data_IF_610529536480
#
_entry.id   IF_610529536480
#
_cell.length_a   1.000
_cell.length_b   1.000
_cell.length_c   1.000
_cell.angle_alpha   90.00
_cell.angle_beta   90.00
_cell.angle_gamma   90.00
#
_symmetry.space_group_name_H-M   'P 1'
#
loop_
_entity.id
_entity.type
_entity.pdbx_description
1 polymer ?
#
# COMPACT_ATOMS: atom_id res chain seq x y z
N UNK A 1 -6.87 -16.61 19.40
CA UNK A 1 -7.35 -17.20 18.04
C UNK A 1 -8.33 -16.05 17.43
N UNK A 2 -9.39 -15.95 17.85
CA UNK A 2 -10.60 -15.02 17.63
C UNK A 2 -10.07 -13.79 18.29
N UNK A 3 -9.48 -13.30 18.36
CA UNK A 3 -9.03 -11.31 19.24
C UNK A 3 -8.24 -11.65 17.70
N UNK A 4 -7.26 -12.24 17.33
CA UNK A 4 -6.35 -11.69 15.81
C UNK A 4 -7.54 -11.83 14.54
N UNK A 5 -8.21 -12.49 14.94
CA UNK A 5 -9.81 -12.57 13.46
C UNK A 5 -10.47 -11.48 13.60
N UNK A 6 -10.77 -11.23 14.46
CA UNK A 6 -11.24 -9.25 14.89
C UNK A 6 -10.62 -8.23 14.67
N UNK A 7 -8.88 -8.19 15.04
CA UNK A 7 -8.27 -7.29 14.83
C UNK A 7 -8.12 -7.16 13.71
N UNK A 8 -7.54 -8.25 12.49
CA UNK A 8 -7.64 -8.39 11.31
C UNK A 8 -8.96 -7.89 10.31
N UNK A 9 -10.00 -8.84 11.08
CA UNK A 9 -10.84 -7.93 10.42
C UNK A 9 -11.53 -6.04 10.35
N UNK A 10 -11.03 -6.09 11.30
CA UNK A 10 -11.37 -3.89 11.42
C UNK A 10 -9.98 -3.50 10.24
N UNK A 11 -8.95 -4.00 10.52
CA UNK A 11 -7.58 -3.51 10.00
C UNK A 11 -8.07 -3.97 8.06
N UNK A 12 -8.75 -4.34 7.51
CA UNK A 12 -9.41 -5.15 6.24
C UNK A 12 -10.62 -4.04 6.08
N UNK A 13 -11.36 -3.71 6.89
CA UNK A 13 -12.11 -2.71 6.38
C UNK A 13 -11.87 -1.55 6.47
N UNK A 14 -10.51 -0.94 7.28
CA UNK A 14 -10.13 0.22 7.28
C UNK A 14 -9.56 0.36 6.14
N UNK A 15 -8.85 -0.88 5.68
CA UNK A 15 -7.78 -0.83 4.07
C UNK A 15 -8.88 -0.71 2.82
N UNK A 16 -9.95 -1.47 2.91
CA UNK A 16 -11.25 -1.01 1.93
C UNK A 16 -12.17 0.29 1.61
N UNK A 17 -12.13 0.62 2.95
CA UNK A 17 -12.94 2.06 3.43
C UNK A 17 -11.95 3.66 2.79
N UNK A 18 -10.42 3.18 3.01
CA UNK A 18 -9.15 3.82 2.95
C UNK A 18 -9.01 3.59 1.33
N UNK A 19 -8.85 2.85 1.09
CA UNK A 19 -8.63 2.43 -0.40
C UNK A 19 -8.91 3.47 -1.91
N UNK A 20 -10.21 3.96 -1.63
CA UNK A 20 -10.32 5.56 -2.44
C UNK A 20 -9.75 6.86 -2.66
N UNK A 21 -9.68 6.83 -1.18
CA UNK A 21 -8.41 8.08 -1.01
C UNK A 21 -6.97 7.44 -1.47
N UNK A 22 -6.57 6.47 -1.21
CA UNK A 22 -5.80 6.00 -1.38
C UNK A 22 -4.94 5.72 -3.23
N UNK A 23 -6.28 5.62 -3.74
CA UNK A 23 -6.57 5.42 -5.40
C UNK A 23 -6.42 7.07 -5.85
N UNK A 24 -7.11 7.98 -5.00
CA UNK A 24 -7.27 9.53 -5.68
C UNK A 24 -5.81 10.23 -5.50
N UNK A 25 -4.69 9.70 -4.42
CA UNK A 25 -3.28 9.92 -4.12
C UNK A 25 -2.45 9.29 -5.46
N UNK A 26 -3.07 8.62 -6.07
CA UNK A 26 -2.05 7.78 -7.46
C UNK A 26 -1.73 6.71 -6.54
N UNK A 27 -1.56 6.13 -5.51
CA UNK A 27 -0.65 4.77 -4.93
C UNK A 27 -1.34 4.01 -6.31
N UNK A 28 -0.22 3.35 -7.05
CA UNK A 28 -0.64 2.87 -7.94
C UNK A 28 0.59 3.18 -9.29
N UNK A 29 0.07 4.41 -9.40
CA UNK A 29 0.31 5.36 -10.65
C UNK A 29 1.38 6.30 -10.06
N UNK A 30 2.07 6.76 -9.52
CA UNK A 30 3.23 7.71 -9.05
C UNK A 30 3.99 8.07 -10.38
N UNK A 31 4.71 9.34 -10.33
CA UNK A 31 5.33 9.40 -11.14
C UNK A 31 6.91 8.67 -10.47
N UNK A 32 7.03 7.08 -11.61
CA UNK A 32 8.27 6.51 -10.90
C UNK A 32 7.91 5.32 -10.49
N UNK A 33 6.46 5.20 -10.61
CA UNK A 33 6.12 3.26 -11.19
C UNK A 33 6.12 3.40 -12.55
N UNK A 34 6.47 2.07 -12.60
CA UNK A 34 6.78 1.64 -13.96
C UNK A 34 6.06 0.92 -14.53
N UNK A 35 4.76 1.16 -15.47
CA UNK A 35 3.66 0.43 -16.00
C UNK A 35 4.33 0.08 -17.52
N UNK A 36 4.75 -0.58 -17.65
CA UNK A 36 5.51 -0.75 -19.46
C UNK A 36 4.19 -2.03 -19.62
N UNK A 37 3.34 -1.48 -20.64
CA UNK A 37 2.52 -2.76 -21.30
C UNK A 37 1.92 -2.59 -21.99
N UNK A 38 1.39 -3.66 -23.18
CA UNK A 38 0.53 -3.56 -24.37
C UNK A 38 -0.79 -4.64 -23.30
N UNK A 39 -1.90 -4.18 -24.53
CA UNK A 39 -3.06 -4.78 -24.73
C UNK A 39 -3.37 -6.04 -23.98
N UNK A 40 -1.85 -7.25 -24.11
CA UNK A 40 -1.70 -8.58 -23.99
C UNK A 40 -0.89 -9.24 -22.62
N UNK A 41 0.21 -7.77 -22.30
CA UNK A 41 0.93 -8.00 -21.55
C UNK A 41 1.21 -6.82 -20.61
N UNK A 42 0.83 -6.31 -19.63
CA UNK A 42 1.45 -5.70 -18.96
C UNK A 42 1.96 -5.71 -17.25
N UNK A 43 3.13 -5.22 -17.37
CA UNK A 43 4.04 -5.16 -16.07
C UNK A 43 4.24 -4.32 -15.73
N UNK A 44 3.67 -4.01 -14.47
CA UNK A 44 3.38 -3.09 -13.24
C UNK A 44 4.54 -3.29 -12.26
N UNK A 45 5.51 -2.39 -12.08
CA UNK A 45 6.51 -2.08 -11.15
C UNK A 45 6.21 -0.85 -9.87
N UNK A 46 6.01 -0.99 -8.87
CA UNK A 46 5.51 -0.14 -7.94
C UNK A 46 6.72 0.32 -7.62
N UNK A 47 7.74 1.35 -7.94
CA UNK A 47 9.01 1.46 -7.55
C UNK A 47 8.93 2.69 -6.80
N UNK A 48 7.98 3.84 -7.13
CA UNK A 48 7.92 4.74 -5.85
C UNK A 48 6.80 4.64 -4.71
N UNK A 49 6.00 4.08 -5.39
CA UNK A 49 4.64 3.11 -4.45
C UNK A 49 5.93 2.16 -2.63
N UNK A 50 6.29 1.19 -3.77
CA UNK A 50 7.05 0.66 -2.71
C UNK A 50 7.79 1.53 -1.66
N UNK A 51 8.75 2.48 -2.40
CA UNK A 51 9.75 2.82 -1.75
C UNK A 51 9.15 4.27 -0.55
N UNK A 52 7.83 4.50 -0.55
CA UNK A 52 7.16 5.73 0.10
C UNK A 52 6.83 4.52 1.48
N UNK A 53 6.13 3.35 1.41
CA UNK A 53 5.64 2.39 2.23
C UNK A 53 6.57 1.87 2.61
N UNK A 54 7.93 1.55 2.28
CA UNK A 54 9.16 1.50 3.10
C UNK A 54 9.40 2.09 3.98
N UNK A 55 9.76 2.90 3.82
CA UNK A 55 9.45 4.74 4.53
C UNK A 55 8.17 5.14 5.74
N UNK A 56 7.46 4.98 5.18
CA UNK A 56 6.74 4.85 6.11
C UNK A 56 7.02 3.90 7.29
N UNK A 57 6.54 2.59 6.84
CA UNK A 57 6.93 1.66 7.75
C UNK A 57 7.97 2.06 8.23
N UNK A 58 9.32 2.25 8.09
CA UNK A 58 10.28 1.98 8.92
C UNK A 58 10.35 2.80 9.69
N UNK A 59 9.51 4.18 9.29
CA UNK A 59 9.38 5.61 10.10
C UNK A 59 8.55 5.18 11.88
N UNK A 60 7.43 4.46 11.71
CA UNK A 60 6.21 3.70 11.89
C UNK A 60 6.78 2.76 13.56
N UNK A 61 8.10 1.64 12.63
CA UNK A 61 8.81 1.17 13.82
C UNK A 61 9.57 1.71 14.33
N UNK A 62 10.09 2.79 13.65
CA UNK A 62 11.11 3.48 14.48
C UNK A 62 10.68 4.55 15.46
N UNK A 63 9.35 5.13 15.44
CA UNK A 63 8.75 5.96 16.40
C UNK A 63 7.94 4.84 17.48
N UNK A 64 7.62 3.56 17.70
CA UNK A 64 7.39 2.49 18.51
C UNK A 64 8.69 1.51 18.83
N UNK A 65 9.49 1.70 17.81
CA UNK A 65 10.70 1.53 19.23
C UNK A 65 11.61 2.27 19.80
N UNK A 66 10.39 1.98 21.19
CA UNK A 66 11.00 2.00 22.41
C UNK A 66 12.25 1.21 22.60
#
# INVERSE_FOLDING_TARGET
MSRLLIIAGIILIAIGAGWPLLQKVGLGRLPGDISIGNERFHIYLPISTSLIVSIIVSLLVWLFRK
#
